data_IF_033148306914
#
_entry.id   IF_033148306914
#
_cell.length_a   1.000
_cell.length_b   1.000
_cell.length_c   1.000
_cell.angle_alpha   90.00
_cell.angle_beta   90.00
_cell.angle_gamma   90.00
#
_symmetry.space_group_name_H-M   'P 1'
#
loop_
_entity.id
_entity.type
_entity.pdbx_description
1 polymer ?
#
# COMPACT_ATOMS: atom_id res chain seq x y z
N UNK A 1 -37.43 -52.49 -4.89
CA UNK A 1 -35.68 -52.29 -4.70
C UNK A 1 -35.28 -51.06 -5.13
N UNK A 2 -35.70 -49.76 -4.53
CA UNK A 2 -35.17 -48.74 -5.25
C UNK A 2 -33.72 -47.97 -4.60
N UNK A 3 -33.19 -47.70 -5.18
CA UNK A 3 -31.98 -47.23 -5.09
C UNK A 3 -32.16 -45.54 -4.18
N UNK A 4 -32.16 -45.70 -2.71
CA UNK A 4 -32.19 -43.95 -2.35
C UNK A 4 -30.97 -42.89 -3.01
N UNK A 5 -31.32 -42.57 -4.17
CA UNK A 5 -29.96 -41.16 -4.13
C UNK A 5 -29.53 -39.98 -3.49
N UNK A 6 -28.58 -40.64 -2.29
CA UNK A 6 -28.10 -39.56 -1.42
C UNK A 6 -28.00 -38.68 -2.40
N UNK A 7 -28.08 -36.92 -2.72
CA UNK A 7 -27.99 -36.23 -2.91
C UNK A 7 -26.39 -35.51 -1.80
N UNK A 8 -25.29 -35.83 -2.39
CA UNK A 8 -23.99 -35.20 -1.70
C UNK A 8 -24.25 -33.60 -2.10
N UNK A 9 -24.63 -32.79 -0.60
CA UNK A 9 -24.45 -31.74 -1.20
C UNK A 9 -23.07 -31.45 -0.35
N UNK A 10 -22.47 -30.58 -1.63
CA UNK A 10 -20.88 -30.30 -1.83
C UNK A 10 -20.60 -28.52 -0.66
N UNK A 11 -20.39 -28.73 -0.12
CA UNK A 11 -20.12 -26.98 0.80
C UNK A 11 -19.29 -27.07 0.31
N UNK A 12 -18.95 -26.13 -0.65
CA UNK A 12 -18.27 -24.90 -0.90
C UNK A 12 -17.09 -24.34 -0.03
N UNK A 13 -16.43 -24.51 0.99
CA UNK A 13 -15.70 -23.71 1.65
C UNK A 13 -15.11 -22.85 0.93
N UNK A 14 -15.39 -21.59 1.21
CA UNK A 14 -14.98 -20.34 -0.23
C UNK A 14 -13.29 -20.03 0.47
N UNK A 15 -12.43 -20.31 -0.16
CA UNK A 15 -11.30 -19.65 0.56
C UNK A 15 -11.26 -18.38 0.79
N UNK A 16 -10.59 -17.60 1.45
CA UNK A 16 -10.99 -16.54 2.37
C UNK A 16 -10.12 -15.87 0.92
N UNK A 17 -10.83 -14.75 0.74
CA UNK A 17 -9.71 -13.97 -0.32
C UNK A 17 -8.95 -12.69 0.73
N UNK A 18 -7.73 -12.64 0.16
CA UNK A 18 -6.92 -11.39 0.92
C UNK A 18 -7.72 -10.27 0.03
N UNK A 19 -7.43 -9.65 1.20
CA UNK A 19 -7.78 -8.38 0.53
C UNK A 19 -6.39 -7.15 0.71
N UNK A 20 -6.33 -6.39 -0.30
CA UNK A 20 -5.42 -5.29 -0.30
C UNK A 20 -5.68 -4.61 0.66
N UNK A 21 -3.97 -4.31 0.84
CA UNK A 21 -3.45 -3.83 2.38
C UNK A 21 -4.28 -2.17 2.28
N UNK A 22 -4.67 -1.61 3.22
CA UNK A 22 -4.82 -0.02 3.11
C UNK A 22 -3.74 0.95 2.97
N UNK A 23 -3.83 1.32 1.73
CA UNK A 23 -2.88 2.55 2.07
C UNK A 23 -2.45 3.90 2.53
N UNK A 24 -1.50 4.25 2.86
CA UNK A 24 -1.29 5.90 3.76
C UNK A 24 -0.55 6.96 3.35
N UNK A 25 -0.82 8.20 3.30
CA UNK A 25 -0.10 9.27 2.97
C UNK A 25 0.47 9.51 3.88
N UNK A 26 1.96 10.01 2.81
CA UNK A 26 3.41 10.58 3.81
C UNK A 26 3.07 12.03 3.46
N UNK A 27 3.13 12.85 4.45
CA UNK A 27 2.91 14.36 4.11
C UNK A 27 4.20 14.68 4.81
N UNK A 28 5.33 15.92 4.56
CA UNK A 28 5.86 16.73 4.34
C UNK A 28 5.30 17.98 4.84
N UNK A 29 5.32 18.60 6.07
CA UNK A 29 4.56 20.26 6.35
C UNK A 29 5.85 21.04 6.64
N UNK A 30 5.80 22.20 5.38
CA UNK A 30 6.93 22.71 5.73
C UNK A 30 7.11 23.41 7.18
N UNK A 31 8.18 24.16 7.39
CA UNK A 31 8.63 25.16 8.21
C UNK A 31 9.88 25.89 8.11
N UNK A 32 10.10 27.07 9.59
CA UNK A 32 11.03 28.10 8.81
C UNK A 32 12.37 27.69 9.59
N UNK A 33 12.89 26.23 9.88
CA UNK A 33 13.99 26.37 10.85
C UNK A 33 14.71 25.07 9.46
N UNK A 34 13.70 24.47 9.19
CA UNK A 34 14.92 23.21 7.94
C UNK A 34 15.19 23.76 7.01
N UNK A 35 16.68 23.63 7.08
CA UNK A 35 17.26 23.47 5.79
C UNK A 35 16.69 23.26 4.38
N UNK A 36 16.28 24.08 3.25
CA UNK A 36 16.37 22.96 1.60
C UNK A 36 16.70 22.18 1.52
N UNK A 37 18.47 22.25 1.42
CA UNK A 37 18.82 21.13 1.27
C UNK A 37 18.72 19.81 1.87
N UNK A 38 18.50 20.21 2.80
CA UNK A 38 18.35 18.66 3.93
C UNK A 38 17.17 18.14 3.84
N UNK A 39 15.86 19.17 3.36
CA UNK A 39 14.95 18.28 2.82
C UNK A 39 15.10 17.49 1.13
N UNK A 40 15.68 18.19 0.40
CA UNK A 40 16.23 17.30 -0.60
C UNK A 40 16.56 16.09 -0.28
N UNK A 41 17.89 16.25 0.53
CA UNK A 41 17.97 15.03 0.92
C UNK A 41 17.38 13.86 1.65
N UNK A 42 16.47 13.87 2.09
CA UNK A 42 15.77 13.22 2.70
C UNK A 42 14.70 12.51 1.69
N UNK A 43 14.19 13.65 1.12
CA UNK A 43 13.27 12.86 -0.34
C UNK A 43 14.32 11.93 -0.91
N UNK A 44 15.90 11.77 -1.31
CA UNK A 44 16.75 11.33 -1.86
C UNK A 44 16.95 9.94 -1.11
N UNK A 45 17.04 9.95 -0.04
CA UNK A 45 17.54 8.96 0.72
C UNK A 45 16.55 8.07 1.47
N UNK A 46 15.47 8.30 1.18
CA UNK A 46 14.14 7.62 2.14
C UNK A 46 13.28 7.17 0.78
N UNK A 47 12.82 8.35 0.23
CA UNK A 47 11.65 8.34 -0.81
C UNK A 47 12.10 7.95 -2.75
N UNK A 48 13.69 8.23 -2.45
CA UNK A 48 14.38 7.34 -3.81
C UNK A 48 13.75 8.32 -4.84
N UNK A 49 13.65 9.76 -4.46
CA UNK A 49 13.30 10.33 -5.67
C UNK A 49 14.59 10.83 -6.69
N UNK A 50 14.59 11.25 -7.85
CA UNK A 50 15.28 12.03 -8.28
C UNK A 50 15.20 13.31 -7.65
N UNK A 51 17.04 13.98 -8.28
CA UNK A 51 17.12 15.46 -7.76
C UNK A 51 16.08 16.41 -7.76
N UNK A 52 15.88 16.69 -9.46
CA UNK A 52 15.41 17.10 -9.97
C UNK A 52 13.62 16.83 -9.45
N UNK A 53 13.38 16.06 -8.91
CA UNK A 53 11.96 16.16 -8.63
C UNK A 53 11.65 15.92 -6.73
N UNK A 54 12.98 16.31 -6.36
CA UNK A 54 13.35 16.61 -5.06
C UNK A 54 13.26 18.05 -4.47
N UNK A 55 13.60 18.51 -5.40
CA UNK A 55 14.16 20.01 -5.76
C UNK A 55 12.33 20.61 -6.15
N UNK A 56 12.03 20.04 -6.87
CA UNK A 56 10.23 20.44 -7.48
C UNK A 56 9.33 20.21 -6.41
N UNK A 57 9.79 19.57 -5.38
CA UNK A 57 8.66 19.14 -4.07
C UNK A 57 8.70 20.49 -3.48
N UNK A 58 9.95 20.83 -2.94
CA UNK A 58 10.35 22.23 -2.08
C UNK A 58 9.55 23.36 -2.75
#
# INVERSE_FOLDING_TARGET
>A
MGRTQHRRSTILEREPQAQEPRMYRVLLVNDDFTPMDYVVHILEAYFHKPHDEAVAVM
#
